data_IF_331767797804
#
_entry.id   IF_331767797804
#
_cell.length_a   1.000
_cell.length_b   1.000
_cell.length_c   1.000
_cell.angle_alpha   90.00
_cell.angle_beta   90.00
_cell.angle_gamma   90.00
#
_symmetry.space_group_name_H-M   'P 1'
#
loop_
_entity.id
_entity.type
_entity.pdbx_description
1 polymer ?
#
# COMPACT_ATOMS: atom_id res chain seq x y z
N UNK A 1 -18.35 8.59 -19.22
CA UNK A 1 -19.15 7.80 -19.99
C UNK A 1 -19.11 8.01 -21.17
N UNK A 2 -19.19 9.50 -21.47
CA UNK A 2 -19.40 9.73 -23.11
C UNK A 2 -17.86 9.20 -23.76
N UNK A 3 -17.13 9.48 -23.14
CA UNK A 3 -15.46 9.04 -23.83
C UNK A 3 -15.68 7.80 -23.46
N UNK A 4 -15.96 7.15 -22.88
CA UNK A 4 -15.83 5.68 -23.06
C UNK A 4 -16.86 4.74 -24.16
N UNK A 5 -17.70 5.55 -24.43
CA UNK A 5 -19.06 4.94 -25.36
C UNK A 5 -18.47 5.17 -26.50
N UNK A 6 -17.21 6.51 -26.64
CA UNK A 6 -16.71 6.47 -28.23
C UNK A 6 -15.94 5.61 -28.20
N UNK A 7 -14.97 5.32 -27.50
CA UNK A 7 -13.83 4.17 -27.50
C UNK A 7 -14.34 3.31 -27.77
N UNK A 8 -15.42 2.35 -26.90
CA UNK A 8 -16.09 1.23 -27.75
C UNK A 8 -16.93 1.26 -28.92
N UNK A 9 -17.10 2.26 -29.45
CA UNK A 9 -17.92 1.65 -30.47
C UNK A 9 -16.55 2.31 -31.85
N UNK A 10 -15.79 3.22 -31.27
CA UNK A 10 -14.85 3.24 -32.36
C UNK A 10 -13.72 1.65 -32.39
N UNK A 11 -13.58 1.22 -31.48
CA UNK A 11 -13.13 -0.60 -30.71
C UNK A 11 -13.85 -1.28 -31.95
N UNK A 12 -15.72 -1.10 -31.99
CA UNK A 12 -16.63 -2.32 -32.40
C UNK A 12 -16.36 -3.18 -31.62
N UNK A 13 -16.11 -3.17 -30.29
CA UNK A 13 -16.14 -3.89 -29.14
C UNK A 13 -17.82 -4.36 -28.52
N UNK A 14 -18.31 -5.40 -27.96
CA UNK A 14 -19.33 -4.94 -27.09
C UNK A 14 -19.06 -5.17 -25.64
N UNK A 15 -19.11 -4.02 -24.50
CA UNK A 15 -18.77 -3.48 -23.95
C UNK A 15 -20.26 -3.76 -22.61
N UNK A 16 -20.48 -4.04 -21.42
CA UNK A 16 -20.85 -4.56 -20.42
C UNK A 16 -21.50 -2.82 -19.69
N UNK A 17 -23.07 -2.55 -19.43
CA UNK A 17 -22.88 -1.56 -19.07
C UNK A 17 -22.18 -0.88 -17.92
N UNK A 18 -22.34 0.36 -17.34
CA UNK A 18 -21.40 0.49 -16.15
C UNK A 18 -22.25 0.81 -14.84
N UNK A 19 -21.50 -0.30 -14.34
CA UNK A 19 -22.30 -0.60 -13.20
C UNK A 19 -21.66 -0.22 -11.77
N UNK A 20 -20.73 1.14 -11.75
CA UNK A 20 -19.31 1.58 -11.18
C UNK A 20 -20.11 1.77 -9.83
N UNK A 21 -21.18 2.64 -9.94
CA UNK A 21 -22.07 3.49 -9.40
C UNK A 21 -22.56 2.33 -7.68
N UNK A 22 -22.70 0.74 -8.41
CA UNK A 22 -23.09 -0.58 -7.49
C UNK A 22 -22.23 -1.08 -7.25
N UNK A 23 -21.73 -1.13 -7.47
CA UNK A 23 -20.11 -2.01 -6.93
C UNK A 23 -19.52 -1.11 -6.10
N UNK A 24 -19.49 -2.07 -4.73
CA UNK A 24 -18.65 -1.47 -3.81
C UNK A 24 -17.11 -1.92 -4.09
N UNK A 25 -15.97 -1.29 -3.73
CA UNK A 25 -14.61 -0.66 -3.68
C UNK A 25 -14.00 -1.72 -3.11
N UNK A 26 -12.90 -2.33 -3.67
CA UNK A 26 -12.31 -3.32 -2.77
C UNK A 26 -12.18 -3.33 -1.33
N UNK A 27 -12.90 -3.92 -0.39
CA UNK A 27 -12.63 -3.87 1.13
C UNK A 27 -13.41 -2.90 1.24
N UNK A 28 -14.77 -2.36 1.04
CA UNK A 28 -16.05 -1.44 1.18
C UNK A 28 -17.33 -2.37 1.62
N UNK A 29 -17.14 -2.97 1.67
CA UNK A 29 -18.52 -4.00 2.27
C UNK A 29 -17.92 -4.42 3.69
N UNK A 30 -17.95 -3.18 4.58
CA UNK A 30 -17.91 -3.88 6.11
C UNK A 30 -18.58 -3.04 7.09
N UNK A 31 -18.99 -3.73 7.91
CA UNK A 31 -20.48 -3.10 8.26
C UNK A 31 -19.75 -2.05 9.63
N UNK A 32 -20.03 -0.89 9.66
CA UNK A 32 -19.32 -0.06 10.60
C UNK A 32 -19.37 -0.29 12.04
N UNK A 33 -20.25 -1.13 12.59
CA UNK A 33 -20.25 -2.17 13.74
C UNK A 33 -19.24 -2.74 14.23
N UNK A 34 -18.61 -2.79 13.40
CA UNK A 34 -17.32 -4.12 13.31
C UNK A 34 -16.08 -3.91 13.40
N UNK A 35 -15.89 -2.13 13.06
CA UNK A 35 -14.89 -1.44 12.89
C UNK A 35 -13.53 -2.18 13.51
N UNK A 36 -12.53 -2.23 13.62
CA UNK A 36 -11.21 -2.65 14.27
C UNK A 36 -10.22 -2.28 13.14
N UNK A 37 -8.86 -2.46 13.57
CA UNK A 37 -7.52 -1.58 13.11
C UNK A 37 -7.43 -2.35 11.52
N UNK A 38 -7.57 -3.87 11.49
CA UNK A 38 -7.74 -4.43 10.43
C UNK A 38 -8.79 -4.03 9.06
N UNK A 39 -10.00 -4.48 10.04
CA UNK A 39 -11.04 -3.70 8.97
C UNK A 39 -10.92 -2.52 8.33
N UNK A 40 -10.29 -1.82 9.15
CA UNK A 40 -9.83 -0.06 8.78
C UNK A 40 -8.73 0.24 7.73
N UNK A 41 -7.97 -0.58 7.68
CA UNK A 41 -7.49 -0.91 6.40
C UNK A 41 -7.16 -1.98 5.61
N UNK A 42 -7.76 -3.07 5.60
CA UNK A 42 -8.27 -4.14 4.53
C UNK A 42 -9.70 -4.25 3.99
N UNK A 43 -10.26 -3.45 5.13
CA UNK A 43 -11.82 -3.89 4.67
C UNK A 43 -12.38 -5.68 4.53
N UNK A 44 -12.68 -6.05 3.95
CA UNK A 44 -13.57 -7.16 4.06
C UNK A 44 -11.95 -8.47 3.68
N UNK A 45 -10.99 -7.91 3.54
CA UNK A 45 -9.57 -8.70 3.25
C UNK A 45 -9.19 -9.04 4.22
N UNK A 46 -9.28 -7.90 5.56
CA UNK A 46 -8.89 -8.34 6.83
C UNK A 46 -8.88 -9.67 7.26
N UNK A 47 -9.55 -10.63 7.11
CA UNK A 47 -9.61 -11.66 7.50
C UNK A 47 -8.35 -12.83 6.72
N UNK A 48 -8.37 -12.39 5.11
CA UNK A 48 -7.22 -12.72 5.12
C UNK A 48 -5.77 -12.62 5.33
N UNK A 49 -5.29 -11.56 6.07
CA UNK A 49 -4.46 -10.61 6.24
C UNK A 49 -4.02 -11.62 7.59
N UNK A 50 -5.31 -11.71 8.42
CA UNK A 50 -5.16 -12.47 9.90
C UNK A 50 -4.73 -13.95 9.61
N UNK A 51 -5.32 -14.24 9.06
CA UNK A 51 -5.37 -15.43 8.64
C UNK A 51 -3.86 -16.24 8.06
N UNK A 52 -3.17 -15.34 7.52
CA UNK A 52 -1.32 -15.68 6.62
C UNK A 52 -0.45 -14.86 7.71
N UNK A 53 -1.10 -14.48 9.10
CA UNK A 53 -0.35 -14.55 10.21
C UNK A 53 -0.69 -12.86 10.73
N UNK A 54 -1.26 -12.22 9.96
CA UNK A 54 -1.61 -10.78 10.86
C UNK A 54 -0.27 -9.69 11.33
N UNK A 55 1.13 -10.27 10.33
CA UNK A 55 2.15 -9.98 10.77
C UNK A 55 2.57 -8.86 9.77
N UNK A 56 3.75 -7.94 9.31
CA UNK A 56 4.77 -7.35 8.31
C UNK A 56 4.62 -8.25 6.96
N UNK A 57 4.79 -9.39 6.90
CA UNK A 57 5.19 -10.20 6.15
C UNK A 57 3.96 -10.08 5.71
N UNK A 58 2.87 -10.96 6.23
CA UNK A 58 1.45 -10.68 5.75
C UNK A 58 1.00 -9.68 5.07
N UNK A 59 0.98 -8.15 5.68
CA UNK A 59 1.06 -7.26 5.34
C UNK A 59 1.59 -7.03 3.75
N UNK A 60 2.89 -7.39 3.72
CA UNK A 60 3.66 -7.16 2.40
C UNK A 60 3.19 -8.07 1.38
N UNK A 61 2.41 -9.28 1.58
CA UNK A 61 1.94 -10.04 0.72
C UNK A 61 0.79 -9.68 -0.14
N UNK A 62 -0.09 -9.10 1.29
CA UNK A 62 -1.17 -8.36 0.97
C UNK A 62 -1.16 -7.03 -0.12
N UNK A 63 -0.23 -6.13 0.04
CA UNK A 63 -0.06 -5.00 -0.65
C UNK A 63 0.78 -5.17 -2.27
N UNK A 64 1.47 -6.63 -2.33
CA UNK A 64 2.20 -7.26 -3.47
C UNK A 64 1.08 -7.57 -4.24
N UNK A 65 0.38 -8.90 -3.60
CA UNK A 65 -0.41 -9.91 -4.32
C UNK A 65 -1.83 -8.81 -4.86
N UNK A 66 -2.68 -7.92 -3.82
CA UNK A 66 -3.84 -7.92 -3.77
C UNK A 66 -3.45 -5.83 -4.05
N UNK A 67 -2.76 -5.55 -4.13
CA UNK A 67 -3.13 -3.84 -4.07
C UNK A 67 -1.47 -3.22 -4.96
N UNK A 68 -1.50 -3.97 -5.42
CA UNK A 68 -0.27 -3.68 -6.50
C UNK A 68 1.48 -2.85 -6.34
N UNK A 69 1.55 -2.67 -4.94
CA UNK A 69 2.43 -2.65 -4.52
C UNK A 69 3.85 -3.02 -5.02
N UNK A 70 5.02 -1.96 -5.69
CA UNK A 70 5.62 -3.18 -6.84
C UNK A 70 7.52 -2.21 -6.49
N UNK A 71 7.72 -1.43 -5.64
CA UNK A 71 8.40 -1.01 -5.08
C UNK A 71 8.13 -0.80 -3.01
N UNK A 72 8.91 -0.86 -2.29
CA UNK A 72 8.87 -0.54 -0.99
C UNK A 72 8.29 0.43 -0.40
N UNK A 73 8.56 1.77 -0.55
CA UNK A 73 8.00 2.73 -0.81
C UNK A 73 6.25 2.45 -0.58
N UNK A 74 5.83 1.72 -2.10
CA UNK A 74 4.92 1.63 -2.14
C UNK A 74 4.28 1.12 -0.83
N UNK A 75 4.62 0.38 0.02
CA UNK A 75 3.87 -0.45 0.88
C UNK A 75 4.42 0.10 2.07
N UNK A 76 5.41 0.87 2.70
CA UNK A 76 5.94 1.79 3.49
C UNK A 76 4.89 3.45 3.56
N UNK A 77 4.58 3.65 2.42
CA UNK A 77 4.26 5.01 1.99
C UNK A 77 2.42 5.16 1.91
N UNK A 78 2.51 4.20 1.20
CA UNK A 78 0.82 3.54 0.48
C UNK A 78 -0.21 3.16 0.49
N UNK A 79 0.44 1.92 1.47
CA UNK A 79 -0.44 0.73 1.15
C UNK A 79 -0.72 0.55 2.87
N UNK A 80 0.47 0.74 3.86
CA UNK A 80 0.70 0.67 5.19
C UNK A 80 1.67 1.77 5.38
N UNK A 81 0.91 3.45 5.78
CA UNK A 81 1.14 4.34 6.03
C UNK A 81 2.40 4.97 7.14
N UNK A 82 2.84 3.74 7.78
CA UNK A 82 3.55 4.02 8.70
C UNK A 82 4.87 4.87 8.80
N UNK A 83 5.49 5.16 7.81
CA UNK A 83 5.84 6.54 7.14
C UNK A 83 5.65 7.74 8.12
N UNK A 84 4.41 7.82 8.17
CA UNK A 84 3.95 8.93 8.80
C UNK A 84 3.48 8.76 10.55
N UNK A 85 2.89 7.38 10.49
CA UNK A 85 1.96 7.23 11.69
C UNK A 85 2.69 6.57 12.81
N UNK A 86 4.18 5.74 12.13
CA UNK A 86 4.58 5.25 13.32
C UNK A 86 5.62 6.16 14.13
N UNK A 87 6.32 5.83 15.24
CA UNK A 87 6.83 6.71 16.07
C UNK A 87 8.23 6.76 15.49
N UNK A 88 8.89 5.62 15.06
CA UNK A 88 10.11 5.23 14.43
C UNK A 88 10.12 5.65 12.86
N UNK A 89 9.00 6.41 12.16
CA UNK A 89 8.94 6.44 11.24
C UNK A 89 8.49 5.10 10.47
N UNK A 90 8.33 3.72 10.94
CA UNK A 90 8.21 2.51 10.70
C UNK A 90 9.50 1.85 10.19
N UNK A 91 10.90 2.22 10.34
CA UNK A 91 12.02 1.87 10.12
C UNK A 91 12.13 0.85 10.41
N UNK A 92 11.87 0.56 11.84
CA UNK A 92 11.84 -1.13 12.72
C UNK A 92 11.58 -2.10 11.27
N UNK A 93 10.54 -1.97 10.53
CA UNK A 93 10.16 -3.09 9.71
C UNK A 93 10.37 -3.13 8.21
N UNK A 94 10.87 -1.67 7.89
CA UNK A 94 12.02 -1.63 6.83
C UNK A 94 12.41 -3.21 5.99
N UNK A 95 13.79 -3.41 7.07
CA UNK A 95 14.52 -4.62 6.16
C UNK A 95 13.20 -5.74 6.68
N UNK A 96 12.62 -5.78 7.12
CA UNK A 96 11.74 -7.21 7.15
C UNK A 96 10.60 -7.10 5.84
N UNK A 97 10.27 -6.28 5.29
CA UNK A 97 9.47 -5.70 4.40
C UNK A 97 9.87 -6.03 3.28
N UNK A 98 11.08 -5.31 2.79
CA UNK A 98 12.32 -4.97 1.69
C UNK A 98 12.16 -6.64 1.80
N UNK A 99 12.98 -7.84 2.68
CA UNK A 99 13.24 -8.98 2.50
C UNK A 99 11.60 -9.71 1.83
N UNK A 100 10.86 -9.79 2.65
CA UNK A 100 9.07 -10.34 1.75
C UNK A 100 8.95 -9.80 0.58
N UNK A 101 9.10 -8.56 0.31
CA UNK A 101 8.52 -8.14 -0.80
C UNK A 101 9.96 -8.29 -2.31
N UNK A 102 11.19 -8.35 -1.80
CA UNK A 102 12.42 -9.40 -2.40
C UNK A 102 11.95 -10.84 -3.21
N UNK A 103 11.56 -11.34 -2.09
CA UNK A 103 11.52 -13.04 -2.07
C UNK A 103 10.18 -12.72 -3.24
N UNK A 104 8.80 -11.80 -3.54
CA UNK A 104 8.10 -12.36 -3.51
C UNK A 104 8.25 -11.73 -5.11
N UNK A 105 9.00 -10.71 -5.64
CA UNK A 105 9.19 -9.49 -6.99
C UNK A 105 10.62 -10.12 -7.54
N UNK A 106 10.93 -10.98 -6.90
CA UNK A 106 12.51 -11.64 -7.29
C UNK A 106 13.38 -10.54 -7.71
N UNK A 107 13.29 -9.50 -6.33
CA UNK A 107 14.49 -8.77 -6.34
C UNK A 107 16.01 -9.51 -6.39
N UNK A 108 17.23 -8.70 -6.79
CA UNK A 108 18.21 -9.03 -6.48
C UNK A 108 18.73 -8.29 -5.13
N UNK A 109 19.91 -8.70 -4.61
CA UNK A 109 19.92 -8.02 -3.25
C UNK A 109 20.52 -6.37 -3.93
N UNK A 110 21.11 -6.19 -5.21
CA UNK A 110 21.16 -5.00 -5.08
C UNK A 110 20.26 -4.13 -5.20
N UNK A 111 18.99 -4.61 -5.60
CA UNK A 111 17.88 -3.56 -5.98
C UNK A 111 17.29 -3.72 -4.42
N UNK A 112 17.52 -5.02 -3.78
CA UNK A 112 16.97 -4.77 -2.19
C UNK A 112 17.77 -3.92 -1.50
N UNK A 113 18.90 -3.35 -1.77
CA UNK A 113 19.70 -2.51 -1.04
C UNK A 113 19.30 -0.97 -1.71
N UNK A 114 18.75 -0.62 -2.69
CA UNK A 114 18.50 0.13 -3.47
C UNK A 114 17.47 0.83 -2.91
N UNK A 115 16.24 -0.16 -2.86
CA UNK A 115 14.79 -0.19 -2.22
C UNK A 115 15.19 0.75 -0.61
N UNK A 116 15.75 0.02 0.18
CA UNK A 116 15.99 0.20 1.26
C UNK A 116 16.54 1.43 1.79
N UNK A 117 17.71 2.01 0.88
CA UNK A 117 18.38 3.14 0.78
C UNK A 117 17.37 4.57 0.16
N UNK A 118 16.66 3.92 -0.64
CA UNK A 118 15.40 5.14 -0.95
C UNK A 118 14.72 5.46 -0.06
N UNK A 119 14.08 4.58 0.61
CA UNK A 119 13.10 4.55 1.74
C UNK A 119 13.82 5.77 3.13
N UNK A 120 15.29 5.30 3.40
CA UNK A 120 16.12 5.51 4.51
C UNK A 120 16.64 7.68 4.23
N UNK A 121 16.54 7.35 3.34
CA UNK A 121 16.80 8.98 2.58
C UNK A 121 15.75 9.65 2.28
N UNK A 122 14.33 9.47 1.69
CA UNK A 122 13.23 10.03 2.04
C UNK A 122 12.96 10.33 3.59
N UNK A 123 13.13 9.03 4.13
CA UNK A 123 12.70 9.32 6.00
C UNK A 123 13.60 10.36 6.30
N UNK A 124 15.04 10.32 6.15
CA UNK A 124 15.98 11.87 6.53
C UNK A 124 15.42 12.64 6.16
N UNK A 125 15.44 12.98 4.60
CA UNK A 125 14.64 14.71 4.08
C UNK A 125 13.34 14.67 4.96
N UNK A 126 12.64 13.79 4.99
CA UNK A 126 11.31 14.04 5.31
C UNK A 126 11.31 15.10 7.25
N UNK A 127 12.47 14.42 7.94
CA UNK A 127 12.90 14.76 9.01
C UNK A 127 13.28 16.05 9.20
N UNK A 128 14.25 16.14 8.35
CA UNK A 128 14.94 17.62 8.18
C UNK A 128 14.29 18.89 7.93
N UNK A 129 13.02 18.55 7.27
CA UNK A 129 12.01 19.62 7.39
C UNK A 129 11.05 19.93 8.40
N UNK A 130 11.07 19.38 9.33
CA UNK A 130 10.54 19.64 10.86
C UNK A 130 11.12 20.00 11.43
N UNK A 131 12.89 19.55 11.42
CA UNK A 131 13.79 20.36 12.89
C UNK A 131 14.26 21.65 12.20
N UNK A 132 14.07 21.89 11.04
CA UNK A 132 14.60 23.29 10.63
C UNK A 132 13.59 24.58 10.95
N UNK A 133 12.35 23.99 11.28
CA UNK A 133 11.12 24.86 11.71
C UNK A 133 10.77 25.19 13.04
N UNK A 134 11.41 24.48 13.52
CA UNK A 134 11.14 24.49 15.04
C UNK A 134 12.08 26.00 15.45
N UNK A 135 10.77 26.89 16.05
CA UNK A 135 11.73 27.69 16.86
C UNK A 135 12.66 27.54 17.96
N UNK A 136 14.06 27.60 17.90
CA UNK A 136 14.54 27.66 19.55
C UNK A 136 14.50 28.67 20.33
N UNK A 137 14.31 28.14 21.18
CA UNK A 137 13.60 29.15 22.55
C UNK A 137 15.13 29.20 23.42
#
# INVERSE_FOLDING_TARGET
ERVVDQVVETLGVTARPDDTDQQPLVGGDVAIAERNRWLDLYGDEAAAVLNDGGDVAAEVRQAVLREGAVRLEDFWVRRVPRAFFALDGGQSILASAAAEMGRLLGWSGERLDQELATCLQRHTADHALFTDSLPTD
#
